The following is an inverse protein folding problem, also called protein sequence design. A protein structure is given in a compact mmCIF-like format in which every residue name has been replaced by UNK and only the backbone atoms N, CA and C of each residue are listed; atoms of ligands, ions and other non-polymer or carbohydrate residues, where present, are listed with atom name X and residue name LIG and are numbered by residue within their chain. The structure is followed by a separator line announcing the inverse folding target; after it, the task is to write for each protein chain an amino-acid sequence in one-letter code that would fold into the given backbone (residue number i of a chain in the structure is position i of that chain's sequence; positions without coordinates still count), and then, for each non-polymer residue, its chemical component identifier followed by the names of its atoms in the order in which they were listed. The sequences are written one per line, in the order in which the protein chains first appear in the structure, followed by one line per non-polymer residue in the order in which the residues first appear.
data_IF_862513297861
#
_entry.id   IF_862513297861
#
_cell.length_a   1.000
_cell.length_b   1.000
_cell.length_c   1.000
_cell.angle_alpha   90.00
_cell.angle_beta   90.00
_cell.angle_gamma   90.00
#
_symmetry.space_group_name_H-M   'P 1'
#
loop_
_entity.id
_entity.type
_entity.pdbx_description
1 polymer ?
#
# COMPACT_ATOMS: atom_id res chain seq x y z
N UNK A 1 -10.41 12.74 21.20
CA UNK A 1 -11.48 14.08 20.55
C UNK A 1 -11.63 13.26 19.44
N UNK A 2 -13.04 13.91 19.08
CA UNK A 2 -13.53 13.70 17.79
C UNK A 2 -12.76 14.61 16.33
N UNK A 3 -11.81 13.63 15.58
CA UNK A 3 -11.18 14.34 14.80
C UNK A 3 -12.05 15.59 13.77
N UNK A 4 -11.80 16.84 13.63
CA UNK A 4 -12.71 18.07 13.12
C UNK A 4 -13.41 17.79 11.97
N UNK A 5 -12.91 17.03 10.86
CA UNK A 5 -13.42 16.93 9.73
C UNK A 5 -13.10 15.61 8.94
N UNK A 6 -14.12 15.26 9.40
CA UNK A 6 -14.23 13.38 8.31
C UNK A 6 -14.69 14.03 7.11
N UNK A 7 -13.68 13.74 5.93
CA UNK A 7 -14.42 13.73 4.98
C UNK A 7 -15.77 13.03 4.50
N UNK A 8 -16.25 13.36 3.56
CA UNK A 8 -17.79 13.10 3.72
C UNK A 8 -18.10 11.63 3.56
N UNK A 9 -16.91 10.87 2.92
CA UNK A 9 -16.52 9.62 2.62
C UNK A 9 -16.32 8.54 3.37
N UNK A 10 -15.63 9.30 4.70
CA UNK A 10 -14.76 8.72 5.92
C UNK A 10 -15.78 8.85 6.80
N UNK A 11 -15.99 8.99 7.23
CA UNK A 11 -17.19 9.26 8.77
C UNK A 11 -16.38 9.82 9.87
N UNK A 12 -16.84 9.19 10.90
CA UNK A 12 -15.94 8.96 12.20
C UNK A 12 -14.36 8.53 11.89
N UNK A 13 -13.33 8.93 12.65
CA UNK A 13 -12.31 8.53 12.58
C UNK A 13 -11.40 8.58 13.87
N UNK A 14 -10.35 8.18 14.18
CA UNK A 14 -9.43 8.15 15.53
C UNK A 14 -8.06 8.24 15.18
N UNK A 15 -7.58 9.08 16.03
CA UNK A 15 -5.76 9.53 15.51
C UNK A 15 -5.62 9.29 16.86
N UNK A 16 -4.36 8.34 16.88
CA UNK A 16 -3.37 7.92 18.11
C UNK A 16 -1.96 8.10 17.32
N UNK A 17 -1.37 8.72 18.00
CA UNK A 17 -0.11 9.52 18.66
C UNK A 17 0.83 8.28 18.76
N UNK A 18 1.62 7.61 18.09
CA UNK A 18 2.52 6.52 18.85
C UNK A 18 3.38 7.07 19.20
N UNK A 19 3.97 8.12 18.88
CA UNK A 19 5.77 8.80 19.09
C UNK A 19 5.18 9.65 20.60
N UNK A 20 5.97 9.80 21.26
CA UNK A 20 6.25 10.96 22.01
C UNK A 20 5.88 12.53 21.75
N UNK A 21 5.27 13.01 22.36
CA UNK A 21 4.27 14.38 21.71
C UNK A 21 4.53 15.65 22.78
N UNK A 22 5.24 14.89 23.80
CA UNK A 22 5.37 15.68 24.79
C UNK A 22 5.80 17.50 24.64
N UNK A 23 7.02 17.62 23.74
CA UNK A 23 7.75 18.36 23.01
C UNK A 23 7.16 19.22 22.54
N UNK A 24 5.78 18.91 22.24
CA UNK A 24 5.03 20.08 21.35
C UNK A 24 3.73 20.78 21.78
N UNK A 25 3.79 22.00 21.39
CA UNK A 25 2.51 22.82 22.05
C UNK A 25 1.36 22.07 21.36
N UNK A 26 0.11 22.43 21.95
CA UNK A 26 -1.23 22.55 21.90
C UNK A 26 -1.82 22.88 20.29
N UNK A 27 -1.08 24.19 19.90
CA UNK A 27 -1.69 24.47 18.71
C UNK A 27 -0.84 23.74 17.48
N UNK A 28 0.87 23.00 17.79
CA UNK A 28 1.51 22.33 16.78
C UNK A 28 0.83 21.11 16.42
N UNK A 29 0.54 20.55 17.82
CA UNK A 29 -0.57 19.24 17.51
C UNK A 29 -1.43 19.11 17.02
N UNK A 30 -2.59 20.43 16.91
CA UNK A 30 -3.42 20.52 16.35
C UNK A 30 -3.19 21.07 14.45
N UNK A 31 -2.30 21.49 14.39
CA UNK A 31 -2.00 21.60 12.79
C UNK A 31 -1.58 20.18 12.33
N UNK A 32 -0.66 19.55 13.17
CA UNK A 32 -0.82 17.70 12.71
C UNK A 32 -1.64 17.15 12.38
N UNK A 33 -2.56 17.26 13.38
CA UNK A 33 -3.87 16.45 13.71
C UNK A 33 -4.91 16.78 12.28
N UNK A 34 -4.54 18.27 11.50
CA UNK A 34 -5.38 18.38 10.72
C UNK A 34 -4.68 17.82 9.62
N UNK A 35 -3.79 17.44 9.71
CA UNK A 35 -2.82 17.38 8.31
C UNK A 35 -2.73 15.85 8.15
N UNK A 36 -3.19 14.79 9.13
CA UNK A 36 -3.21 13.33 8.95
C UNK A 36 -4.45 13.34 8.05
N UNK A 37 -3.34 12.06 7.06
CA UNK A 37 -4.53 11.44 5.91
C UNK A 37 -3.87 10.15 5.78
N UNK A 38 -4.60 9.13 5.40
CA UNK A 38 -4.42 7.60 4.93
C UNK A 38 -4.51 7.77 3.75
N UNK A 39 -4.43 8.32 2.72
CA UNK A 39 -4.96 8.60 1.48
C UNK A 39 -3.55 7.99 0.49
N UNK A 40 -2.60 8.11 1.23
CA UNK A 40 -1.58 7.48 0.08
C UNK A 40 -1.28 6.28 0.48
N UNK A 41 -1.52 5.74 1.89
CA UNK A 41 -1.46 4.11 2.42
C UNK A 41 -2.32 3.58 2.23
N UNK A 42 -3.58 4.13 1.85
CA UNK A 42 -5.09 3.22 1.16
C UNK A 42 -4.66 3.16 0.11
N UNK A 43 -3.90 4.51 -1.16
CA UNK A 43 -3.78 4.51 -2.45
C UNK A 43 -2.85 2.95 -2.82
N UNK A 44 -1.41 2.97 -1.75
CA UNK A 44 -0.61 2.33 -1.96
C UNK A 44 -1.10 0.28 -1.81
N UNK A 45 -1.94 0.11 -0.49
CA UNK A 45 -2.40 -1.00 -0.61
C UNK A 45 -3.63 -1.53 -1.44
N UNK A 46 -4.11 -0.11 -1.88
CA UNK A 46 -4.79 -0.77 -3.62
C UNK A 46 -3.98 -1.29 -4.44
N UNK A 47 -2.71 -0.47 -4.36
CA UNK A 47 -2.08 -0.99 -5.51
C UNK A 47 -1.64 -3.00 -5.36
N UNK A 48 -1.24 -2.93 -3.84
CA UNK A 48 -0.87 -4.10 -3.81
C UNK A 48 -2.27 -5.17 -3.91
N UNK A 49 -3.20 -4.77 -3.57
CA UNK A 49 -4.36 -5.63 -3.93
C UNK A 49 -4.87 -5.96 -4.93
N UNK A 50 -4.49 -4.76 -5.83
CA UNK A 50 -4.54 -4.87 -7.65
C UNK A 50 -3.51 -5.88 -8.26
N UNK A 51 -2.49 -5.89 -7.76
CA UNK A 51 -1.52 -6.98 -8.14
C UNK A 51 -1.44 -8.18 -7.66
N UNK A 52 -2.15 -8.50 -6.62
CA UNK A 52 -2.41 -9.98 -6.30
C UNK A 52 -4.03 -10.33 -6.01
N UNK A 53 -4.27 -11.03 -7.03
CA UNK A 53 -5.58 -11.30 -7.03
C UNK A 53 -6.66 -12.00 -5.68
N UNK A 54 -5.81 -13.09 -5.07
CA UNK A 54 -6.00 -13.07 -3.79
C UNK A 54 -6.01 -12.32 -2.61
N UNK A 55 -5.44 -10.96 -2.70
CA UNK A 55 -6.20 -10.11 -1.84
C UNK A 55 -7.16 -9.06 -2.17
N UNK A 56 -7.39 -9.32 -3.38
CA UNK A 56 -8.91 -8.38 -3.87
C UNK A 56 -9.89 -8.46 -3.46
N UNK A 57 -10.56 -7.32 -2.82
CA UNK A 57 -11.62 -7.07 -2.30
C UNK A 57 -12.61 -7.79 -3.89
N UNK A 58 -13.84 -8.49 -2.27
CA UNK A 58 -14.96 -9.09 -3.24
C UNK A 58 -15.98 -7.50 -4.08
N UNK A 59 -16.30 -7.70 -5.12
CA UNK A 59 -17.24 -6.92 -6.20
C UNK A 59 -18.35 -6.84 -5.71
N UNK A 60 -18.76 -5.85 -4.60
CA UNK A 60 -20.71 -5.91 -4.68
C UNK A 60 -20.90 -5.12 -5.54
N UNK A 61 -22.02 -6.07 -6.49
CA UNK A 61 -22.79 -5.67 -7.30
C UNK A 61 -24.06 -4.92 -6.57
N UNK A 62 -24.59 -3.43 -7.51
CA UNK A 62 -25.85 -2.91 -6.92
C UNK A 62 -27.55 -3.69 -6.75
N UNK A 63 -27.19 -4.79 -7.66
CA UNK A 63 -28.41 -5.93 -8.07
C UNK A 63 -28.45 -7.41 -7.21
N UNK A 64 -27.28 -7.68 -6.06
CA UNK A 64 -27.57 -9.41 -6.47
C UNK A 64 -27.02 -9.33 -4.86
N UNK A 65 -27.68 -10.36 -4.51
CA UNK A 65 -27.65 -10.92 -2.35
C UNK A 65 -26.32 -11.36 -2.57
N UNK A 66 -25.76 -10.90 -1.89
CA UNK A 66 -24.23 -11.20 -0.98
C UNK A 66 -22.89 -11.16 -1.93
N UNK A 67 -21.64 -10.81 -1.19
CA UNK A 67 -20.25 -10.57 -1.18
C UNK A 67 -20.38 -11.86 -2.45
N UNK A 68 -19.89 -10.84 -3.81
CA UNK A 68 -19.42 -11.80 -4.94
C UNK A 68 -18.17 -12.45 -4.63
N UNK A 69 -17.83 -13.45 -3.98
CA UNK A 69 -16.27 -13.61 -4.04
C UNK A 69 -15.87 -14.57 -5.17
N UNK A 70 -15.68 -14.52 -6.42
CA UNK A 70 -15.34 -15.22 -7.78
C UNK A 70 -14.70 -15.63 -7.91
N UNK A 71 -13.17 -14.45 -7.57
CA UNK A 71 -11.66 -15.08 -7.69
C UNK A 71 -11.03 -14.89 -6.40
N UNK A 72 -12.07 -14.92 -5.07
CA UNK A 72 -11.15 -14.91 -3.83
C UNK A 72 -11.02 -16.66 -3.21
N UNK A 73 -10.05 -17.15 -3.71
CA UNK A 73 -8.98 -18.46 -3.61
C UNK A 73 -8.62 -18.06 -2.39
N UNK A 74 -9.22 -17.75 -1.26
CA UNK A 74 -8.52 -17.39 -0.03
C UNK A 74 -7.25 -18.40 1.39
N UNK A 75 -6.19 -18.46 0.17
CA UNK A 75 -5.26 -19.92 0.32
C UNK A 75 -4.21 -18.50 1.37
N UNK A 76 -4.26 -18.21 3.10
CA UNK A 76 -3.45 -16.91 3.54
C UNK A 76 -2.18 -17.88 3.34
N UNK A 77 -1.49 -19.29 3.28
CA UNK A 77 -0.13 -19.89 2.88
C UNK A 77 0.06 -18.94 1.70
N UNK A 78 -0.53 -19.61 0.30
CA UNK A 78 -0.26 -18.47 -0.50
C UNK A 78 0.07 -17.14 -1.32
N UNK A 79 -0.83 -16.34 -0.02
CA UNK A 79 -1.19 -14.87 -0.41
C UNK A 79 0.09 -14.52 0.35
N UNK A 80 0.56 -14.97 1.60
CA UNK A 80 1.78 -14.37 2.23
C UNK A 80 3.12 -15.30 1.17
N UNK A 81 3.51 -16.26 0.40
CA UNK A 81 3.87 -16.34 -0.19
C UNK A 81 4.30 -15.31 -1.81
N UNK A 82 3.03 -14.80 -2.12
CA UNK A 82 3.22 -14.22 -3.32
C UNK A 82 3.12 -12.74 -3.08
N UNK A 83 2.83 -12.08 -1.48
CA UNK A 83 3.16 -10.98 -0.80
C UNK A 83 4.67 -10.98 -0.90
N UNK A 84 5.09 -11.62 -0.23
CA UNK A 84 6.53 -11.74 -0.06
C UNK A 84 7.43 -11.82 -1.46
N UNK A 85 7.09 -11.71 -2.40
CA UNK A 85 7.96 -12.06 -3.84
C UNK A 85 7.68 -10.51 -4.27
N UNK A 86 6.51 -10.22 -4.10
CA UNK A 86 5.98 -8.61 -4.51
C UNK A 86 7.00 -7.86 -3.89
N UNK A 87 7.09 -8.24 -2.34
CA UNK A 87 7.74 -7.49 -1.55
C UNK A 87 8.98 -6.94 -2.05
N UNK A 88 9.81 -8.00 -2.42
CA UNK A 88 11.43 -7.88 -2.99
C UNK A 88 11.49 -7.29 -4.64
N UNK A 89 10.24 -7.54 -5.46
CA UNK A 89 10.29 -7.05 -6.85
C UNK A 89 9.64 -5.64 -6.64
N UNK A 90 8.86 -5.68 -6.00
CA UNK A 90 8.82 -4.00 -5.68
C UNK A 90 9.87 -3.01 -4.62
N UNK A 91 10.57 -3.14 -4.40
CA UNK A 91 11.30 -2.62 -3.37
C UNK A 91 13.10 -2.87 -4.13
N UNK A 92 13.01 -3.22 -4.94
CA UNK A 92 14.47 -3.68 -5.56
C UNK A 92 14.29 -3.52 -7.05
N UNK A 93 13.71 -4.47 -7.66
CA UNK A 93 13.70 -5.02 -8.91
C UNK A 93 12.42 -3.85 -9.91
N UNK A 94 11.34 -3.65 -9.65
CA UNK A 94 10.41 -2.62 -10.41
C UNK A 94 11.14 -1.40 -10.63
N UNK A 95 10.90 -1.09 -11.98
CA UNK A 95 11.51 0.12 -12.50
C UNK A 95 10.55 1.05 -12.01
N UNK A 96 10.39 2.39 -12.05
CA UNK A 96 10.40 3.71 -10.91
C UNK A 96 10.33 4.63 -12.22
N UNK A 97 9.71 5.53 -12.43
CA UNK A 97 9.21 6.83 -13.49
C UNK A 97 9.53 7.66 -12.86
N UNK A 98 10.96 8.24 -12.33
CA UNK A 98 10.44 9.82 -11.94
C UNK A 98 10.78 10.92 -13.14
N UNK A 99 9.80 11.93 -12.96
CA UNK A 99 9.29 12.93 -13.61
C UNK A 99 10.97 13.83 -14.07
N UNK A 100 11.24 13.35 -15.11
CA UNK A 100 12.31 13.98 -16.11
C UNK A 100 13.64 12.93 -16.02
N UNK A 101 13.66 11.57 -15.21
CA UNK A 101 14.90 10.52 -15.13
C UNK A 101 14.50 9.59 -16.07
N UNK A 102 15.56 8.96 -16.10
CA UNK A 102 15.71 7.40 -16.99
C UNK A 102 14.81 6.24 -15.91
N UNK A 103 14.27 5.33 -16.85
CA UNK A 103 13.26 4.73 -15.71
C UNK A 103 14.08 3.28 -14.92
N UNK A 104 14.59 3.96 -14.03
CA UNK A 104 15.12 3.06 -13.06
C UNK A 104 14.93 2.42 -12.35
N UNK A 105 15.13 0.79 -11.76
CA UNK A 105 15.07 0.32 -10.88
C UNK A 105 15.09 0.85 -9.68
N UNK A 106 14.57 0.51 -8.02
CA UNK A 106 15.50 1.08 -6.48
C UNK A 106 17.05 0.55 -6.52
N UNK A 107 17.58 -1.03 -7.11
CA UNK A 107 18.56 -1.46 -6.55
C UNK A 107 19.48 -0.48 -7.49
N UNK A 108 19.18 -0.24 -8.75
CA UNK A 108 20.52 0.43 -9.59
C UNK A 108 20.18 2.14 -8.93
N UNK A 109 18.79 2.76 -8.41
CA UNK A 109 19.62 4.11 -7.58
C UNK A 109 20.35 4.38 -6.46
N UNK A 110 20.50 3.00 -6.06
CA UNK A 110 21.41 2.51 -4.58
C UNK A 110 22.69 1.71 -5.03
N UNK A 111 22.98 1.64 -6.57
CA UNK A 111 24.44 0.92 -6.92
C UNK A 111 24.57 0.01 -6.34
N UNK A 112 23.57 -0.89 -6.08
CA UNK A 112 23.57 -2.14 -5.43
C UNK A 112 23.70 -2.88 -6.72
N UNK A 113 23.21 -3.00 -8.13
CA UNK A 113 23.27 -3.60 -8.92
C UNK A 113 23.32 -2.57 -10.32
N UNK A 114 24.05 -3.18 -11.51
CA UNK A 114 24.01 -2.62 -12.67
C UNK A 114 22.60 -3.55 -13.22
N UNK A 115 22.31 -4.31 -13.63
CA UNK A 115 21.42 -5.53 -14.06
C UNK A 115 20.11 -4.85 -13.57
N UNK A 116 18.93 -4.90 -14.22
CA UNK A 116 17.46 -5.38 -14.09
C UNK A 116 16.77 -6.39 -14.22
N UNK A 117 16.88 -7.02 -13.16
CA UNK A 117 16.07 -8.13 -12.47
C UNK A 117 14.12 -8.42 -12.82
N UNK A 118 13.83 -8.93 -13.78
CA UNK A 118 12.37 -9.43 -13.79
C UNK A 118 11.87 -10.40 -12.57
N UNK A 119 10.20 -10.73 -12.54
CA UNK A 119 9.87 -11.37 -11.61
C UNK A 119 10.11 -12.36 -11.58
N UNK A 120 10.41 -13.41 -12.86
CA UNK A 120 11.24 -14.51 -13.21
C UNK A 120 12.68 -14.98 -12.42
N UNK A 121 13.27 -13.27 -12.52
CA UNK A 121 14.92 -14.04 -12.11
C UNK A 121 14.45 -14.41 -10.08
N UNK A 122 13.35 -13.53 -9.58
CA UNK A 122 12.96 -13.69 -8.31
C UNK A 122 12.40 -15.18 -7.84
N UNK A 123 11.48 -15.48 -8.42
CA UNK A 123 10.53 -16.63 -8.47
C UNK A 123 10.83 -17.36 -8.73
N UNK A 124 11.80 -18.52 -8.04
CA UNK A 124 12.15 -20.13 -8.51
C UNK A 124 11.00 -21.19 -8.46
N UNK A 125 10.42 -21.36 -9.86
CA UNK A 125 9.69 -22.22 -11.04
C UNK A 125 10.60 -23.31 -11.14
N UNK A 126 10.31 -24.60 -10.24
CA UNK A 126 11.33 -25.84 -9.99
C UNK A 126 9.76 -26.44 -10.84
#
# INVERSE_FOLDING_TARGET
MEHPIGSKDKGHFIIDCKTDVSGLDNEELARLLINVNDYSTNAFIQQIRRSLNILERPLVTARGEGKSYIYANNNPKYAHYALTSLRTYYNFCKPIKYSGNEELTPAQRIELTEKVFELEDIIYLR
#
